data_IF_369647375956
#
_entry.id   IF_369647375956
#
_cell.length_a   1.000
_cell.length_b   1.000
_cell.length_c   1.000
_cell.angle_alpha   90.00
_cell.angle_beta   90.00
_cell.angle_gamma   90.00
#
_symmetry.space_group_name_H-M   'P 1'
#
loop_
_entity.id
_entity.type
_entity.pdbx_description
1 polymer ?
#
# COMPACT_ATOMS: atom_id res chain seq x y z
N UNK A 1 6.42 19.76 -5.66
CA UNK A 1 6.61 18.20 -6.38
C UNK A 1 7.20 17.43 -4.54
N UNK A 2 6.51 16.57 -3.86
CA UNK A 2 7.48 15.12 -3.14
C UNK A 2 7.93 14.53 -3.65
N UNK A 3 9.43 14.38 -2.56
CA UNK A 3 10.47 13.12 -3.58
C UNK A 3 10.05 11.67 -3.16
N UNK A 4 10.14 10.66 -4.43
CA UNK A 4 10.05 9.55 -4.07
C UNK A 4 10.56 9.17 -2.63
N UNK A 5 9.45 8.40 -1.86
CA UNK A 5 10.05 8.07 -0.33
C UNK A 5 9.75 6.49 -0.06
N UNK A 6 10.86 5.70 0.36
CA UNK A 6 10.94 4.52 0.18
C UNK A 6 10.77 3.80 1.64
N UNK A 7 10.00 2.89 1.71
CA UNK A 7 9.26 2.73 2.89
C UNK A 7 9.25 0.58 3.19
N UNK A 8 9.72 0.62 4.16
CA UNK A 8 10.04 -0.87 4.63
C UNK A 8 8.75 -1.72 4.60
N UNK A 9 7.41 -1.19 5.34
CA UNK A 9 6.61 -1.69 5.65
C UNK A 9 5.52 -0.76 4.87
N UNK A 10 3.86 -1.38 4.75
CA UNK A 10 3.12 -0.88 4.39
C UNK A 10 2.48 0.47 5.37
N UNK A 11 2.84 -0.45 6.25
CA UNK A 11 2.37 0.76 7.42
C UNK A 11 2.70 1.98 8.02
N UNK A 12 4.40 2.13 8.06
CA UNK A 12 5.45 2.93 7.64
C UNK A 12 5.05 3.90 6.68
N UNK A 13 4.25 3.47 5.50
CA UNK A 13 3.80 4.37 4.29
C UNK A 13 2.76 5.06 4.14
N UNK A 14 1.91 4.35 5.36
CA UNK A 14 0.30 4.78 5.45
C UNK A 14 0.71 5.94 6.37
N UNK A 15 1.48 5.89 7.47
CA UNK A 15 1.58 6.57 8.51
C UNK A 15 1.93 7.90 7.40
N UNK A 16 3.18 7.89 6.62
CA UNK A 16 3.46 9.04 6.36
C UNK A 16 2.52 9.87 5.18
N UNK A 17 1.66 9.06 4.44
CA UNK A 17 0.84 9.43 3.87
C UNK A 17 -0.35 10.25 3.88
N UNK A 18 -0.36 11.32 2.70
CA UNK A 18 -1.32 12.58 2.62
C UNK A 18 -2.57 12.06 1.49
N UNK A 19 -3.62 13.03 2.16
CA UNK A 19 -5.16 12.56 1.84
C UNK A 19 -4.89 13.04 0.17
N UNK A 20 -5.32 11.80 -0.70
CA UNK A 20 -4.75 11.65 -1.75
C UNK A 20 -4.18 10.68 -2.37
N UNK A 21 -2.99 10.28 -1.84
CA UNK A 21 -1.83 9.98 -1.86
C UNK A 21 -1.83 8.29 -1.75
N UNK A 22 -1.14 7.97 -3.44
CA UNK A 22 -0.97 6.60 -3.63
C UNK A 22 0.09 6.20 -2.75
N UNK A 23 0.07 4.84 -2.48
CA UNK A 23 1.40 4.01 -2.02
C UNK A 23 1.47 3.12 -2.93
N UNK A 24 2.50 3.05 -3.59
CA UNK A 24 2.86 1.86 -4.80
C UNK A 24 3.84 0.31 -3.95
N UNK A 25 3.24 -0.55 -4.25
CA UNK A 25 3.76 -2.14 -3.62
C UNK A 25 4.47 -3.17 -4.87
N UNK A 26 5.65 -3.32 -4.47
CA UNK A 26 5.87 -4.20 -5.92
C UNK A 26 5.25 -5.43 -5.69
N UNK A 27 5.16 -6.42 -6.36
CA UNK A 27 5.18 -7.96 -6.50
C UNK A 27 5.93 -8.81 -5.57
N UNK A 28 5.91 -8.18 -4.70
CA UNK A 28 6.14 -9.18 -3.06
C UNK A 28 4.92 -9.66 -2.41
N UNK A 29 5.42 -10.22 -1.55
CA UNK A 29 4.40 -10.75 -0.10
C UNK A 29 4.60 -9.58 0.94
N UNK A 30 3.63 -9.46 1.62
CA UNK A 30 3.59 -8.63 2.93
C UNK A 30 2.97 -9.28 3.59
N UNK A 31 3.15 -9.99 5.13
CA UNK A 31 2.91 -10.57 6.22
C UNK A 31 2.69 -9.37 7.39
N UNK A 32 2.68 -8.27 7.24
CA UNK A 32 2.62 -7.06 8.18
C UNK A 32 0.92 -7.10 8.25
N UNK A 33 0.83 -6.54 9.31
CA UNK A 33 -0.55 -5.86 9.73
C UNK A 33 -0.53 -4.41 9.21
N UNK A 34 -1.84 -3.49 8.56
CA UNK A 34 -2.16 -2.13 8.09
C UNK A 34 -3.50 -1.89 9.20
N UNK A 35 -3.40 -0.80 10.28
CA UNK A 35 -4.07 -0.06 10.98
C UNK A 35 -3.89 1.09 10.34
N UNK A 36 -5.11 1.52 9.26
CA UNK A 36 -5.62 2.95 8.83
C UNK A 36 -7.05 3.34 9.67
N UNK A 37 -6.04 3.84 9.93
CA UNK A 37 -6.82 4.76 11.72
C UNK A 37 -6.73 6.85 10.85
N UNK A 38 -6.04 7.19 9.96
CA UNK A 38 -6.52 8.45 9.56
C UNK A 38 -7.37 9.09 8.80
N UNK A 39 -7.89 10.06 8.68
CA UNK A 39 -9.64 9.92 7.59
C UNK A 39 -8.88 11.04 6.71
N UNK A 40 -8.33 10.52 5.92
CA UNK A 40 -7.59 10.45 4.76
C UNK A 40 -8.37 9.50 3.54
N UNK A 41 -7.93 9.81 2.18
CA UNK A 41 -8.63 8.93 1.12
C UNK A 41 -7.30 8.80 0.39
N UNK A 42 -7.05 7.42 0.06
CA UNK A 42 -5.55 6.75 -0.39
C UNK A 42 -5.59 5.39 -1.49
N UNK A 43 -4.43 5.56 -2.33
CA UNK A 43 -4.85 3.92 -2.81
C UNK A 43 -3.42 3.53 -2.51
N UNK A 44 -3.98 2.01 -2.18
CA UNK A 44 -2.85 1.08 -2.37
C UNK A 44 -2.89 0.02 -4.01
N UNK A 45 -1.95 0.39 -4.27
CA UNK A 45 -1.29 0.00 -5.66
C UNK A 45 -0.53 -1.12 -5.75
N UNK A 46 -0.95 -2.79 -6.50
CA UNK A 46 0.42 -3.15 -6.26
C UNK A 46 0.62 -3.44 -7.18
N UNK A 47 1.68 -4.69 -7.44
CA UNK A 47 2.22 -5.35 -8.57
C UNK A 47 3.71 -5.08 -9.38
N UNK A 48 4.00 -4.21 -8.86
CA UNK A 48 4.81 -3.23 -9.36
C UNK A 48 6.47 -3.95 -9.38
N UNK A 49 7.27 -3.78 -10.33
CA UNK A 49 8.33 -3.99 -10.82
C UNK A 49 9.67 -3.65 -9.45
N UNK A 50 11.10 -3.99 -9.74
CA UNK A 50 11.71 -3.46 -8.66
C UNK A 50 12.13 -2.22 -8.91
N UNK A 51 11.43 -1.30 -10.22
CA UNK A 51 11.69 0.08 -9.77
C UNK A 51 10.53 0.82 -10.00
N UNK A 52 9.89 0.23 -9.90
CA UNK A 52 8.28 0.93 -9.53
C UNK A 52 7.47 1.66 -10.82
N UNK A 53 8.01 0.98 -12.13
CA UNK A 53 7.60 1.47 -13.58
C UNK A 53 6.55 1.10 -14.23
N UNK A 54 6.24 -0.65 -14.01
CA UNK A 54 5.63 -1.02 -14.58
C UNK A 54 4.89 -2.37 -13.46
N UNK A 55 3.31 -2.47 -13.67
CA UNK A 55 2.82 -3.41 -13.04
C UNK A 55 2.55 -4.83 -14.10
N UNK A 56 3.83 -5.57 -13.02
CA UNK A 56 4.15 -7.29 -13.90
C UNK A 56 2.99 -7.99 -12.89
N UNK A 57 2.62 -8.30 -11.98
CA UNK A 57 1.57 -9.29 -11.48
C UNK A 57 1.15 -8.37 -10.15
N UNK A 58 0.41 -9.53 -8.86
CA UNK A 58 0.00 -8.73 -8.12
C UNK A 58 0.91 -8.83 -6.53
N UNK A 59 0.77 -7.95 -5.79
CA UNK A 59 0.95 -8.15 -4.43
C UNK A 59 0.36 -9.02 -3.53
N UNK A 60 1.03 -9.99 -2.90
CA UNK A 60 0.32 -10.86 -2.11
C UNK A 60 0.76 -9.87 -0.38
N UNK A 61 -0.58 -10.15 0.03
CA UNK A 61 -0.90 -9.56 1.31
C UNK A 61 -1.59 -10.11 2.22
N UNK A 62 -0.75 -10.91 3.27
CA UNK A 62 -1.45 -11.53 3.82
C UNK A 62 -1.42 -11.65 5.69
N UNK A 63 -1.45 -10.38 5.84
CA UNK A 63 -1.44 -9.69 7.24
C UNK A 63 -3.16 -9.05 6.96
N UNK A 64 -3.50 -8.37 8.43
CA UNK A 64 -5.00 -7.70 8.66
C UNK A 64 -5.19 -6.16 7.98
N UNK A 65 -5.55 -6.23 7.08
CA UNK A 65 -6.19 -4.40 7.12
C UNK A 65 -6.87 -4.19 7.66
N UNK A 66 -7.02 -3.33 8.93
CA UNK A 66 -7.93 -2.61 9.67
C UNK A 66 -7.85 -1.05 9.08
N UNK A 67 -9.22 -0.87 8.56
CA UNK A 67 -9.61 0.51 8.47
C UNK A 67 -10.51 0.88 9.35
N UNK A 68 -10.52 1.86 10.19
CA UNK A 68 -11.17 2.49 11.24
C UNK A 68 -12.11 4.05 10.81
N UNK A 69 -10.79 4.57 9.94
CA UNK A 69 -11.32 6.62 9.41
C UNK A 69 -10.89 6.09 8.14
N UNK A 70 -11.24 7.67 7.63
CA UNK A 70 -10.94 7.57 5.92
C UNK A 70 -11.39 6.53 4.42
N UNK A 71 -10.81 6.61 3.57
CA UNK A 71 -11.11 5.61 2.65
C UNK A 71 -9.79 5.40 1.87
N UNK A 72 -9.67 4.08 2.05
CA UNK A 72 -8.58 3.14 1.47
C UNK A 72 -9.17 2.42 0.23
N UNK A 73 -8.73 2.55 -1.19
CA UNK A 73 -8.50 2.27 -2.47
C UNK A 73 -7.65 0.99 -2.51
N UNK A 74 -8.09 -0.74 -2.89
CA UNK A 74 -7.16 -1.18 -3.31
C UNK A 74 -7.19 -1.54 -4.59
N UNK A 75 -5.88 -1.91 -5.23
CA UNK A 75 -5.50 -2.15 -6.54
C UNK A 75 -4.46 -3.33 -6.77
N UNK A 76 -4.54 -4.13 -7.88
CA UNK A 76 -3.29 -5.00 -7.82
C UNK A 76 -3.15 -6.15 -6.66
N UNK A 77 -4.05 -6.53 -5.15
CA UNK A 77 -3.40 -7.32 -4.38
C UNK A 77 -4.35 -8.50 -3.91
N UNK A 78 -3.54 -9.34 -3.60
CA UNK A 78 -4.30 -11.01 -3.26
C UNK A 78 -4.19 -10.93 -2.11
N UNK A 79 -5.75 -11.20 -1.53
CA UNK A 79 -5.47 -11.45 0.00
C UNK A 79 -5.66 -13.34 0.13
N UNK A 80 -4.87 -13.25 1.14
CA UNK A 80 -4.88 -14.57 2.39
C UNK A 80 -3.94 -15.97 1.43
N UNK A 81 -2.84 -15.80 0.26
CA UNK A 81 -2.17 -16.21 -0.18
C UNK A 81 -1.74 -17.72 0.34
#
# INVERSE_FOLDING_TARGET
MRASEYYSTLQDAYDAALDGDTIQSRIAVFNNDVNADQDISMVFDGGYNCNYSDITGTTAFNGNMTISSGTVTIGNYVFGN
#
